data_IF_380903833090
#
_entry.id   IF_380903833090
#
_cell.length_a   1.000
_cell.length_b   1.000
_cell.length_c   1.000
_cell.angle_alpha   90.00
_cell.angle_beta   90.00
_cell.angle_gamma   90.00
#
_symmetry.space_group_name_H-M   'P 1'
#
loop_
_entity.id
_entity.type
_entity.pdbx_description
1 polymer ?
#
# COMPACT_ATOMS: atom_id res chain seq x y z
N UNK A 1 -1.99 -7.20 -8.31
CA UNK A 1 -2.44 -7.02 -6.46
C UNK A 1 -1.24 -6.69 -6.01
N UNK A 2 -1.85 -5.77 -5.25
CA UNK A 2 -0.73 -5.22 -4.04
C UNK A 2 -0.61 -6.44 -2.71
N UNK A 3 0.57 -6.61 -2.33
CA UNK A 3 0.73 -7.55 -1.32
C UNK A 3 1.51 -6.55 0.28
N UNK A 4 0.87 -6.07 1.56
CA UNK A 4 1.99 -5.49 2.77
C UNK A 4 1.77 -6.33 3.54
N UNK A 5 2.98 -5.98 4.20
CA UNK A 5 3.28 -6.88 5.60
C UNK A 5 2.94 -5.32 6.58
N UNK A 6 2.10 -5.52 6.99
CA UNK A 6 1.80 -4.36 8.27
C UNK A 6 2.41 -4.45 9.98
N UNK A 7 3.32 -4.63 9.87
CA UNK A 7 4.01 -4.56 11.72
C UNK A 7 3.38 -2.82 12.35
N UNK A 8 3.48 -3.86 14.22
CA UNK A 8 3.06 -2.93 15.09
C UNK A 8 4.10 -2.01 15.42
N UNK A 9 4.45 -0.78 15.56
CA UNK A 9 5.21 0.21 15.91
C UNK A 9 5.97 -0.31 17.24
N UNK A 10 4.29 -0.39 18.37
CA UNK A 10 4.59 -0.99 19.78
C UNK A 10 5.21 -2.36 20.22
N UNK A 11 4.60 -3.19 19.09
CA UNK A 11 5.12 -4.16 19.29
C UNK A 11 6.28 -5.10 19.00
N UNK A 12 6.88 -4.37 18.03
CA UNK A 12 8.21 -4.28 17.19
C UNK A 12 9.24 -3.77 18.04
N UNK A 13 8.69 -2.91 19.10
CA UNK A 13 9.88 -2.67 20.05
C UNK A 13 9.72 -3.74 21.29
N UNK A 14 8.87 -4.98 21.30
CA UNK A 14 8.97 -5.48 22.39
C UNK A 14 9.32 -7.32 21.95
N UNK A 15 10.57 -7.03 20.81
CA UNK A 15 10.48 -8.17 20.29
C UNK A 15 9.41 -9.30 19.79
N UNK A 16 8.40 -8.58 19.41
CA UNK A 16 7.20 -9.27 19.53
C UNK A 16 6.73 -9.27 17.68
N UNK A 17 7.31 -10.15 16.59
CA UNK A 17 6.87 -9.94 15.44
C UNK A 17 5.33 -10.71 15.44
N UNK A 18 4.56 -9.45 15.52
CA UNK A 18 3.53 -9.53 14.88
C UNK A 18 3.48 -8.34 13.59
N UNK A 19 2.94 -9.31 12.55
CA UNK A 19 2.66 -9.04 11.54
C UNK A 19 1.43 -9.21 10.46
N UNK A 20 1.01 -8.77 10.50
CA UNK A 20 0.02 -8.69 9.32
C UNK A 20 -0.19 -8.54 7.93
N UNK A 21 -0.19 -9.71 7.00
CA UNK A 21 -0.25 -9.82 5.52
C UNK A 21 -1.35 -9.23 5.23
N UNK A 22 -1.55 -8.27 4.30
CA UNK A 22 -2.85 -7.52 3.26
C UNK A 22 -2.41 -7.86 2.28
N UNK A 23 -3.73 -8.15 1.49
CA UNK A 23 -3.76 -8.01 0.09
C UNK A 23 -4.72 -7.35 -0.41
N UNK A 24 -4.43 -5.95 -0.91
CA UNK A 24 -5.36 -4.80 -1.72
C UNK A 24 -5.76 -5.03 -3.22
N UNK A 25 -6.17 -4.65 -3.32
CA UNK A 25 -7.63 -3.51 -3.18
C UNK A 25 -8.54 -4.60 -2.07
N UNK A 26 -8.76 -4.17 -0.78
CA UNK A 26 -9.90 -5.13 -0.36
C UNK A 26 -10.77 -4.16 1.03
N UNK A 27 -11.88 -4.50 0.89
CA UNK A 27 -12.97 -3.78 1.87
C UNK A 27 -12.46 -3.05 2.78
N UNK A 28 -12.57 -1.68 2.79
CA UNK A 28 -11.85 -0.98 4.33
C UNK A 28 -11.94 -1.65 5.81
N UNK A 29 -13.74 -2.42 5.82
CA UNK A 29 -13.49 -3.07 6.95
C UNK A 29 -12.56 -4.43 7.36
N UNK A 30 -12.52 -5.13 5.88
CA UNK A 30 -11.44 -5.76 6.47
C UNK A 30 -9.89 -5.64 6.92
N UNK A 31 -9.43 -4.63 6.36
CA UNK A 31 -8.56 -4.37 6.99
C UNK A 31 -8.27 -3.44 8.23
N UNK A 32 -9.78 -2.94 9.02
CA UNK A 32 -9.48 -2.56 10.30
C UNK A 32 -9.56 -4.47 11.12
N UNK A 33 -10.49 -5.49 10.69
CA UNK A 33 -10.45 -6.73 11.30
C UNK A 33 -9.27 -7.21 11.41
N UNK A 34 -8.04 -7.36 10.22
CA UNK A 34 -6.82 -7.84 10.28
C UNK A 34 -6.16 -6.55 10.95
N UNK A 35 -5.96 -5.29 11.13
CA UNK A 35 -5.17 -5.10 11.66
C UNK A 35 -5.38 -5.15 13.61
N UNK A 36 -6.96 -4.81 13.85
CA UNK A 36 -7.28 -5.42 15.40
C UNK A 36 -6.99 -6.91 16.02
N UNK A 37 -6.96 -7.63 15.09
CA UNK A 37 -6.42 -9.17 15.75
C UNK A 37 -4.84 -9.03 15.54
N UNK A 38 -4.15 -7.91 15.00
CA UNK A 38 -2.84 -7.77 15.36
C UNK A 38 -2.77 -7.09 16.42
N UNK A 39 -3.74 -6.76 17.39
CA UNK A 39 -3.19 -5.76 18.38
C UNK A 39 -2.91 -4.44 18.09
N UNK A 40 -3.29 -3.85 17.12
CA UNK A 40 -2.99 -2.55 16.52
C UNK A 40 -4.44 -1.84 16.59
N UNK A 41 -4.84 -1.11 17.75
CA UNK A 41 -5.63 -0.05 18.52
C UNK A 41 -5.52 1.15 17.09
N UNK A 42 -4.53 1.83 16.57
CA UNK A 42 -4.70 3.16 15.63
C UNK A 42 -3.39 2.50 14.60
N UNK A 43 -3.97 3.67 13.46
CA UNK A 43 -3.17 3.72 12.17
C UNK A 43 -1.57 4.25 12.68
N UNK A 44 -1.69 5.09 14.01
CA UNK A 44 0.01 5.47 14.10
C UNK A 44 0.38 4.25 14.86
N UNK A 45 0.11 3.57 15.18
CA UNK A 45 0.61 1.53 15.42
C UNK A 45 0.88 1.25 14.45
N UNK A 46 0.53 1.61 13.36
CA UNK A 46 0.85 0.58 12.20
C UNK A 46 2.47 1.24 11.26
N UNK A 47 3.28 0.00 11.29
CA UNK A 47 4.44 0.37 9.92
C UNK A 47 4.07 -0.41 8.92
N UNK A 48 4.55 0.06 7.70
CA UNK A 48 4.74 -0.54 6.68
C UNK A 48 6.04 -1.44 6.56
N UNK A 49 6.28 -2.78 6.75
CA UNK A 49 7.73 -3.38 6.74
C UNK A 49 7.79 -3.96 5.30
N UNK A 50 6.66 -4.21 4.21
CA UNK A 50 7.62 -4.41 3.06
C UNK A 50 6.09 -4.44 2.15
N UNK A 51 6.00 -4.38 1.00
CA UNK A 51 5.07 -3.43 -0.02
C UNK A 51 5.79 -4.73 -1.39
N UNK A 52 4.76 -5.59 -2.37
CA UNK A 52 4.93 -6.39 -3.33
C UNK A 52 3.71 -6.08 -4.45
N UNK A 53 4.01 -5.56 -5.63
CA UNK A 53 2.87 -5.14 -6.95
C UNK A 53 3.32 -5.87 -7.53
N UNK A 54 2.57 -6.23 -8.60
CA UNK A 54 2.59 -7.51 -9.75
C UNK A 54 2.97 -6.49 -10.89
N UNK A 55 2.28 -5.24 -11.19
CA UNK A 55 2.44 -4.60 -11.70
C UNK A 55 4.52 -3.21 -11.46
N UNK A 56 5.25 -3.85 -12.74
CA UNK A 56 6.67 -3.34 -12.29
C UNK A 56 6.50 -1.90 -12.22
N UNK A 57 6.13 -1.16 -12.91
CA UNK A 57 5.89 0.47 -12.54
C UNK A 57 5.62 0.77 -11.28
N UNK A 58 4.52 0.00 -11.14
CA UNK A 58 4.06 0.79 -9.59
C UNK A 58 4.67 -0.03 -8.76
N UNK A 59 5.34 -1.20 -8.72
CA UNK A 59 6.76 -1.28 -7.63
C UNK A 59 7.51 -0.55 -7.67
N UNK A 60 8.22 -0.05 -8.84
CA UNK A 60 9.11 0.45 -8.97
C UNK A 60 8.46 1.87 -7.66
N UNK A 61 7.90 2.97 -8.20
CA UNK A 61 7.13 3.62 -7.71
C UNK A 61 6.95 3.74 -6.16
N UNK A 62 6.51 2.27 -5.43
CA UNK A 62 6.06 2.15 -4.25
C UNK A 62 7.61 1.90 -3.55
N UNK A 63 8.80 1.27 -4.28
CA UNK A 63 10.11 1.26 -3.44
C UNK A 63 10.74 2.63 -3.71
N UNK A 64 10.16 3.58 -4.45
CA UNK A 64 10.36 5.10 -4.37
C UNK A 64 10.00 5.52 -3.51
N UNK A 65 9.29 5.45 -2.36
CA UNK A 65 8.70 6.20 -1.59
C UNK A 65 9.25 5.35 0.02
N UNK A 66 9.03 6.20 1.19
CA UNK A 66 8.97 6.33 2.38
C UNK A 66 7.78 5.33 2.95
N UNK A 67 7.89 4.04 2.47
CA UNK A 67 6.79 2.79 2.50
C UNK A 67 6.43 2.46 4.37
N UNK A 68 7.00 2.88 4.75
CA UNK A 68 6.73 2.56 6.94
C UNK A 68 5.94 3.71 7.11
N UNK A 69 6.09 4.85 6.54
CA UNK A 69 5.02 5.68 6.98
C UNK A 69 3.79 5.86 5.89
N UNK A 70 3.50 5.12 4.84
CA UNK A 70 2.25 5.47 3.98
C UNK A 70 1.70 4.89 4.78
N UNK A 71 -0.03 5.83 3.96
CA UNK A 71 -1.08 5.27 4.80
C UNK A 71 -1.88 4.00 3.91
N UNK A 72 -2.02 3.19 4.68
CA UNK A 72 -2.95 1.72 4.57
C UNK A 72 -3.61 1.97 3.20
N UNK A 73 -4.59 3.33 2.87
CA UNK A 73 -6.15 2.94 3.04
C UNK A 73 -5.48 4.16 1.63
N UNK A 74 -4.82 4.66 1.44
CA UNK A 74 -4.44 5.40 0.19
C UNK A 74 -3.47 4.25 -0.53
N UNK A 75 -3.40 3.53 -0.27
CA UNK A 75 -2.62 2.20 -0.96
C UNK A 75 -3.71 1.22 -1.62
N UNK A 76 -4.38 1.28 -0.60
CA UNK A 76 -5.58 0.16 -0.55
C UNK A 76 -6.42 1.38 -2.04
N UNK A 77 -6.19 2.37 -2.02
CA UNK A 77 -7.07 3.17 -3.62
C UNK A 77 -6.10 3.03 -4.24
N UNK A 78 -5.52 2.99 -4.41
CA UNK A 78 -4.01 3.18 -5.35
C UNK A 78 -4.27 1.48 -5.86
N UNK A 79 -4.33 0.80 -5.16
CA UNK A 79 -4.06 -0.91 -5.78
C UNK A 79 -5.96 -0.97 -5.80
N UNK A 80 -6.61 -0.55 -5.79
CA UNK A 80 -7.94 -0.32 -6.30
C UNK A 80 -8.28 0.33 -7.81
N UNK A 81 -7.39 1.52 -8.00
CA UNK A 81 -7.35 2.13 -9.15
C UNK A 81 -6.53 1.14 -9.95
N UNK A 82 -5.77 0.49 -10.00
CA UNK A 82 -4.80 -0.52 -10.66
C UNK A 82 -5.54 -1.57 -11.14
N UNK A 83 -6.43 -2.02 -10.26
CA UNK A 83 -7.23 -3.44 -10.58
C UNK A 83 -8.35 -3.02 -11.34
N UNK A 84 -8.95 -1.50 -11.18
CA UNK A 84 -10.13 -1.25 -11.92
C UNK A 84 -9.98 -1.07 -13.64
N UNK A 85 -8.71 -0.10 -13.84
CA UNK A 85 -8.31 0.29 -14.96
C UNK A 85 -8.49 -1.24 -16.06
N UNK A 86 -8.86 -0.68 -17.35
CA UNK A 86 -8.71 -1.52 -18.45
C UNK A 86 -7.45 -1.78 -18.69
N UNK A 87 -6.92 -2.82 -19.74
CA UNK A 87 -5.37 -2.85 -19.87
C UNK A 87 -4.80 -2.01 -20.74
N UNK A 88 -5.99 -1.14 -21.74
CA UNK A 88 -5.02 -0.08 -22.09
C UNK A 88 -4.98 1.52 -21.32
N UNK A 89 -5.91 1.20 -20.58
CA UNK A 89 -5.72 2.54 -19.57
C UNK A 89 -4.89 2.28 -18.82
N UNK A 90 -4.52 0.95 -17.85
CA UNK A 90 -3.17 0.52 -17.49
C UNK A 90 -2.02 0.87 -18.40
N UNK A 91 -1.90 0.58 -19.46
CA UNK A 91 -0.93 1.07 -19.88
C UNK A 91 -0.51 2.16 -19.84
N UNK A 92 -1.04 3.08 -20.59
CA UNK A 92 -1.45 4.90 -20.12
C UNK A 92 -0.99 4.93 -19.18
N UNK A 93 -1.30 4.37 -17.64
CA UNK A 93 -1.25 5.03 -16.82
C UNK A 93 0.14 4.52 -16.26
N UNK A 94 0.76 2.98 -16.64
CA UNK A 94 1.85 2.94 -15.79
C UNK A 94 2.96 3.77 -16.93
N UNK A 95 2.68 3.67 -18.28
CA UNK A 95 3.45 5.04 -18.42
C UNK A 95 3.50 6.49 -18.24
N UNK A 96 2.70 6.83 -17.52
CA UNK A 96 2.62 8.07 -17.23
C UNK A 96 3.17 8.13 -15.20
N UNK A 97 2.90 6.99 -14.95
CA UNK A 97 3.70 7.19 -13.83
C UNK A 97 5.50 6.71 -13.65
N UNK A 98 6.21 5.95 -14.72
CA UNK A 98 7.46 6.16 -15.12
C UNK A 98 7.54 7.31 -15.61
N UNK A 99 6.88 8.76 -16.15
CA UNK A 99 7.42 9.45 -16.97
C UNK A 99 7.30 10.78 -16.09
N UNK A 100 6.40 10.76 -15.05
CA UNK A 100 5.89 12.24 -14.00
C UNK A 100 6.68 11.54 -13.05
N UNK A 101 6.86 9.97 -12.47
CA UNK A 101 7.75 9.70 -11.08
C UNK A 101 6.83 10.87 -9.84
N UNK A 102 5.65 10.48 -9.92
CA UNK A 102 4.49 11.02 -8.18
C UNK A 102 5.75 10.54 -7.19
N UNK A 103 5.33 11.57 -6.51
CA UNK A 103 6.41 11.91 -4.99
C UNK A 103 5.39 11.06 -4.03
N UNK A 104 4.09 10.93 -4.07
CA UNK A 104 3.01 10.52 -2.99
C UNK A 104 2.26 9.46 -3.86
N UNK A 105 1.56 8.94 -2.44
CA UNK A 105 -0.09 8.25 -3.28
C UNK A 105 -0.77 8.69 -3.74
N UNK A 106 -1.19 10.16 -2.86
CA UNK A 106 -1.65 11.25 -3.80
C UNK A 106 -1.91 12.16 -4.85
N UNK A 107 -0.30 11.93 -5.50
CA UNK A 107 -0.30 12.33 -6.74
C UNK A 107 -0.47 11.54 -7.78
N UNK A 108 0.07 10.33 -7.06
CA UNK A 108 0.10 8.66 -8.15
C UNK A 108 -1.61 8.39 -8.09
N UNK A 109 -2.32 9.04 -7.37
CA UNK A 109 -3.55 8.48 -7.27
C UNK A 109 -4.75 9.31 -8.33
N UNK A 110 -4.03 10.78 -8.10
CA UNK A 110 -5.02 11.76 -8.47
C UNK A 110 -4.62 13.00 -9.44
N UNK A 111 -3.23 13.04 -9.47
CA UNK A 111 -2.76 14.06 -10.60
C UNK A 111 -2.19 13.31 -12.02
N UNK A 112 -2.65 12.24 -12.32
CA UNK A 112 -2.02 10.99 -13.21
C UNK A 112 -2.98 11.06 -13.73
#
# INVERSE_FOLDING_TARGET
MIRLYVASEKLVKEEKDICVRLVLPVEENEIWIALQKAEMESLDDCEISDVECDVEEAQEFLCSLEISKANIFELNVFAGLLSALPEDELMLYRKKLKDQQPKSLEEAIYEI
#
